data_IF_455463187221
#
_entry.id   IF_455463187221
#
_cell.length_a   1.000
_cell.length_b   1.000
_cell.length_c   1.000
_cell.angle_alpha   90.00
_cell.angle_beta   90.00
_cell.angle_gamma   90.00
#
_symmetry.space_group_name_H-M   'P 1'
#
loop_
_entity.id
_entity.type
_entity.pdbx_description
1 polymer ?
#
# COMPACT_ATOMS: atom_id res chain seq x y z
N UNK A 1 3.05 -15.69 7.47
CA UNK A 1 2.53 -14.50 8.18
C UNK A 1 2.82 -14.83 9.44
N UNK A 2 3.22 -13.32 10.32
CA UNK A 2 3.49 -13.29 11.32
C UNK A 2 2.15 -12.38 12.44
N UNK A 3 2.05 -13.00 13.55
CA UNK A 3 0.80 -12.68 14.42
C UNK A 3 1.85 -11.56 15.18
N UNK A 4 1.47 -10.44 15.76
CA UNK A 4 2.17 -9.46 16.17
C UNK A 4 1.56 -9.77 17.97
N UNK A 5 2.01 -10.53 18.54
CA UNK A 5 1.92 -10.64 20.06
C UNK A 5 2.79 -9.83 20.91
N UNK A 6 2.50 -8.97 21.82
CA UNK A 6 3.27 -7.90 22.71
C UNK A 6 4.17 -8.28 23.47
N UNK A 7 5.52 -8.18 23.20
CA UNK A 7 6.98 -8.87 23.63
C UNK A 7 8.06 -7.58 23.43
N UNK A 8 8.24 -6.98 24.11
CA UNK A 8 9.66 -6.09 24.55
C UNK A 8 10.39 -6.03 23.55
N UNK A 9 10.48 -4.75 22.56
CA UNK A 9 11.09 -4.07 21.98
C UNK A 9 11.10 -2.69 21.08
N UNK A 10 9.83 -2.71 20.97
CA UNK A 10 9.03 -2.07 20.10
C UNK A 10 8.84 -0.30 20.00
N UNK A 11 10.06 0.45 20.59
CA UNK A 11 9.89 1.77 21.23
C UNK A 11 9.76 2.92 19.97
N UNK A 12 9.15 2.35 18.74
CA UNK A 12 9.12 3.65 17.52
C UNK A 12 8.94 2.80 15.88
N UNK A 13 7.86 1.47 16.18
CA UNK A 13 7.77 1.41 14.29
C UNK A 13 6.50 1.66 14.18
N UNK A 14 6.00 1.85 15.14
CA UNK A 14 4.11 2.41 15.08
C UNK A 14 3.73 3.70 14.72
N UNK A 15 5.00 4.17 15.05
CA UNK A 15 4.91 6.03 14.55
C UNK A 15 5.61 6.04 12.93
N UNK A 16 5.93 5.54 12.74
CA UNK A 16 6.80 5.08 10.96
C UNK A 16 6.02 4.43 10.03
N UNK A 17 5.97 5.00 8.97
CA UNK A 17 5.54 4.31 7.95
C UNK A 17 4.28 5.44 6.84
N UNK A 18 2.81 4.78 6.05
CA UNK A 18 2.27 5.76 5.70
C UNK A 18 0.76 4.76 5.34
N UNK A 19 -0.07 5.12 5.41
CA UNK A 19 -1.07 4.60 5.51
C UNK A 19 -1.85 4.93 4.08
N UNK A 20 -2.19 3.11 3.96
CA UNK A 20 -2.68 3.60 2.23
C UNK A 20 -3.88 2.70 2.29
N UNK A 21 -4.76 3.01 1.42
CA UNK A 21 -6.23 2.67 1.69
C UNK A 21 -5.93 1.37 -0.23
N UNK A 22 -6.60 0.63 -0.41
CA UNK A 22 -6.62 0.04 -1.42
C UNK A 22 -8.16 -0.61 -1.42
N UNK A 23 -8.64 -0.06 -2.59
CA UNK A 23 -10.18 -0.15 -2.46
C UNK A 23 -10.55 -0.88 -4.00
N UNK A 24 -11.14 -1.99 -3.86
CA UNK A 24 -11.42 -2.83 -4.72
C UNK A 24 -13.36 -2.65 -4.74
N UNK A 25 -14.49 -2.09 -6.13
CA UNK A 25 -15.18 -1.30 -5.74
C UNK A 25 -16.63 -2.43 -6.58
N UNK A 26 -17.53 -2.76 -6.11
CA UNK A 26 -18.48 -3.22 -6.91
C UNK A 26 -19.64 -2.03 -7.35
N UNK A 27 -20.44 -2.35 -8.78
CA UNK A 27 -21.30 -1.68 -9.45
C UNK A 27 -22.41 -2.59 -8.89
N UNK A 28 -23.63 -1.76 -8.30
CA UNK A 28 -25.09 -2.26 -7.95
C UNK A 28 -25.88 -2.25 -9.17
N UNK A 29 -25.80 -3.40 -9.48
CA UNK A 29 -26.72 -3.63 -10.87
C UNK A 29 -27.55 -5.35 -10.67
N UNK A 30 -29.02 -5.11 -10.17
CA UNK A 30 -29.17 -6.62 -10.20
C UNK A 30 -29.47 -6.95 -8.21
N UNK A 31 -30.00 -8.10 -8.10
CA UNK A 31 -30.63 -8.36 -6.91
C UNK A 31 -29.29 -9.21 -6.22
N UNK A 32 -28.39 -9.79 -7.00
CA UNK A 32 -26.95 -9.97 -6.10
C UNK A 32 -26.41 -8.28 -5.70
N UNK A 33 -26.14 -8.21 -4.83
CA UNK A 33 -25.57 -7.01 -4.88
C UNK A 33 -23.49 -7.42 -4.25
N UNK A 34 -22.39 -7.49 -4.89
CA UNK A 34 -21.42 -7.46 -5.01
C UNK A 34 -20.61 -6.40 -3.70
N UNK A 35 -20.03 -7.23 -3.64
CA UNK A 35 -19.33 -5.92 -2.28
C UNK A 35 -18.46 -5.37 -2.52
N UNK A 36 -18.51 -4.18 -2.25
CA UNK A 36 -16.63 -3.20 -2.22
C UNK A 36 -15.93 -3.83 -0.99
N UNK A 37 -14.62 -3.24 -1.19
CA UNK A 37 -13.89 -3.68 0.41
C UNK A 37 -12.68 -2.97 -0.10
N UNK A 38 -12.16 -2.21 0.48
CA UNK A 38 -11.26 -1.44 1.57
C UNK A 38 -10.04 -1.88 2.58
N UNK A 39 -8.81 -2.31 1.74
CA UNK A 39 -7.47 -2.75 2.89
C UNK A 39 -7.18 -2.08 3.07
N UNK A 40 -7.13 -1.51 4.43
CA UNK A 40 -6.17 -0.31 5.02
C UNK A 40 -4.80 -0.90 5.84
N UNK A 41 -3.53 -0.55 5.42
CA UNK A 41 -2.35 -0.76 5.07
C UNK A 41 -1.77 -0.08 5.81
N UNK A 42 -0.58 -0.13 7.13
CA UNK A 42 0.80 0.64 7.24
C UNK A 42 1.69 0.04 6.62
N UNK A 43 2.40 0.64 5.46
CA UNK A 43 4.20 0.18 5.09
C UNK A 43 5.12 1.04 5.01
N UNK A 44 5.87 0.62 6.26
CA UNK A 44 7.30 0.95 6.38
C UNK A 44 8.41 0.05 5.72
N UNK A 45 8.97 0.39 5.12
CA UNK A 45 10.10 -0.10 3.95
C UNK A 45 9.44 -1.16 3.50
N UNK A 46 9.97 -2.73 3.51
CA UNK A 46 9.28 -3.47 3.02
C UNK A 46 8.23 -4.26 3.78
N UNK A 47 7.82 -3.71 5.19
CA UNK A 47 6.82 -4.94 5.94
C UNK A 47 5.40 -3.75 5.52
N UNK A 48 4.61 -4.52 5.88
CA UNK A 48 2.75 -4.35 4.95
C UNK A 48 2.01 -4.82 6.63
N UNK A 49 1.47 -3.72 7.47
CA UNK A 49 0.75 -4.46 8.02
C UNK A 49 -0.90 -3.77 8.33
N UNK A 50 -1.25 -4.88 8.22
CA UNK A 50 -2.79 -4.71 7.64
C UNK A 50 -3.91 -4.12 8.84
N UNK A 51 -3.85 -2.99 8.63
CA UNK A 51 -5.00 -2.49 10.30
C UNK A 51 -6.27 -2.58 10.09
N UNK A 52 -6.54 -2.63 8.82
CA UNK A 52 -8.34 -2.95 9.20
C UNK A 52 -8.79 -2.86 7.65
N UNK A 53 -9.60 -3.60 7.49
CA UNK A 53 -10.27 -4.84 6.41
C UNK A 53 -11.96 -3.65 6.77
N UNK A 54 -12.65 -3.24 5.70
CA UNK A 54 -13.86 -2.43 5.11
C UNK A 54 -14.31 -3.40 4.90
N UNK A 55 -15.75 -4.20 4.06
CA UNK A 55 -16.63 -4.51 3.21
C UNK A 55 -17.94 -4.52 3.66
N UNK A 56 -18.66 -4.30 2.64
CA UNK A 56 -19.82 -3.43 2.40
C UNK A 56 -20.61 -3.74 1.36
N UNK A 57 -21.90 -3.74 1.12
CA UNK A 57 -22.32 -3.45 0.15
C UNK A 57 -23.50 -2.76 -0.07
N UNK A 58 -23.30 -1.78 -0.62
CA UNK A 58 -23.43 -0.30 -0.58
C UNK A 58 -23.83 0.67 -1.61
N UNK A 59 -24.54 1.10 -1.89
CA UNK A 59 -25.02 2.33 -3.30
C UNK A 59 -24.07 3.08 -3.56
N UNK A 60 -23.42 3.64 -4.34
CA UNK A 60 -22.54 5.13 -4.80
C UNK A 60 -22.60 6.14 -3.33
N UNK A 61 -23.51 6.65 -3.46
CA UNK A 61 -23.31 7.71 -2.47
C UNK A 61 -22.69 7.42 -0.94
N UNK A 62 -23.27 6.19 -0.62
CA UNK A 62 -22.73 5.23 0.80
C UNK A 62 -21.06 5.11 0.75
N UNK A 63 -20.95 4.63 -0.74
CA UNK A 63 -19.51 4.35 -0.68
C UNK A 63 -18.56 5.74 -0.85
N UNK A 64 -18.74 6.52 -1.50
CA UNK A 64 -18.02 7.67 -1.58
C UNK A 64 -17.88 7.88 0.10
N UNK A 65 -19.12 8.40 0.81
CA UNK A 65 -19.13 9.00 2.09
C UNK A 65 -18.14 7.63 3.30
N UNK A 66 -18.19 6.49 2.87
CA UNK A 66 -17.49 5.68 3.68
C UNK A 66 -16.20 6.00 3.24
N UNK A 67 -15.92 5.94 1.70
CA UNK A 67 -14.64 6.28 1.71
C UNK A 67 -13.53 7.62 1.72
N UNK A 68 -14.39 8.30 2.29
CA UNK A 68 -13.84 9.81 2.71
C UNK A 68 -13.98 9.42 4.22
N UNK A 69 -14.90 8.82 5.03
CA UNK A 69 -14.95 8.44 6.09
C UNK A 69 -13.35 7.31 6.99
N UNK A 70 -12.97 6.31 6.13
CA UNK A 70 -12.10 5.49 6.32
C UNK A 70 -10.50 6.26 6.24
N UNK A 71 -10.69 7.22 4.98
CA UNK A 71 -9.13 7.91 4.86
C UNK A 71 -8.93 9.06 5.87
N UNK A 72 -10.15 9.73 6.65
CA UNK A 72 -9.64 10.80 7.43
C UNK A 72 -9.14 9.92 8.65
N UNK A 73 -10.51 8.81 8.80
CA UNK A 73 -9.85 8.06 10.55
C UNK A 73 -8.63 7.45 10.45
N UNK A 74 -8.29 7.13 9.32
CA UNK A 74 -6.88 6.17 9.63
C UNK A 74 -6.31 7.24 8.90
N UNK A 75 -6.02 7.97 8.38
CA UNK A 75 -5.48 9.48 8.00
C UNK A 75 -4.25 9.14 7.04
N UNK A 76 -5.61 8.40 6.23
CA UNK A 76 -4.41 7.74 4.57
C UNK A 76 -3.76 8.63 3.54
N UNK A 77 -2.43 8.64 3.40
CA UNK A 77 -1.43 9.19 2.74
C UNK A 77 -1.62 9.06 0.85
N UNK A 78 -2.18 7.80 0.64
CA UNK A 78 -2.48 6.86 -0.56
C UNK A 78 -3.61 6.14 -0.71
N UNK A 79 -4.66 6.68 -1.72
CA UNK A 79 -5.68 5.36 -1.86
C UNK A 79 -6.08 5.61 -3.69
N UNK A 80 -5.92 3.73 -3.28
CA UNK A 80 -5.78 3.36 -4.73
C UNK A 80 -7.03 2.89 -4.85
N UNK A 81 -7.47 2.88 -6.56
CA UNK A 81 -8.87 2.74 -6.52
C UNK A 81 -8.96 1.73 -8.05
N UNK A 82 -9.33 1.29 -8.23
CA UNK A 82 -9.63 0.19 -9.30
C UNK A 82 -10.43 1.27 -9.97
N UNK A 83 -9.76 1.66 -11.71
CA UNK A 83 -10.26 2.39 -12.77
C UNK A 83 -11.20 2.02 -13.21
N UNK A 84 -12.29 1.03 -12.41
CA UNK A 84 -13.69 0.13 -13.47
C UNK A 84 -14.98 0.35 -12.79
N UNK A 85 -15.54 1.12 -13.42
CA UNK A 85 -17.70 0.65 -12.87
C UNK A 85 -17.53 1.66 -12.07
N UNK A 86 -17.75 1.39 -10.75
CA UNK A 86 -18.02 2.16 -9.98
C UNK A 86 -17.07 3.17 -9.40
N UNK A 87 -15.60 2.58 -9.35
CA UNK A 87 -14.38 3.11 -8.65
C UNK A 87 -14.10 4.38 -9.66
N UNK A 88 -14.34 4.14 -11.30
CA UNK A 88 -14.13 5.52 -11.76
C UNK A 88 -14.78 7.06 -11.23
N UNK A 89 -15.96 6.79 -10.96
CA UNK A 89 -17.13 7.22 -10.67
C UNK A 89 -16.55 7.94 -9.62
N UNK A 90 -16.59 7.15 -8.48
CA UNK A 90 -15.41 7.31 -6.82
C UNK A 90 -14.30 8.46 -7.25
N UNK A 91 -13.47 8.31 -8.14
CA UNK A 91 -12.53 8.99 -8.43
C UNK A 91 -12.56 10.20 -8.53
N UNK A 92 -13.28 9.92 -9.77
CA UNK A 92 -13.65 11.96 -10.03
C UNK A 92 -14.50 12.37 -8.73
N UNK A 93 -15.76 11.51 -7.90
CA UNK A 93 -16.08 12.71 -7.25
C UNK A 93 -14.84 13.11 -6.03
N UNK A 94 -14.47 11.97 -5.86
CA UNK A 94 -13.02 12.68 -4.75
C UNK A 94 -12.18 13.63 -5.48
N UNK A 95 -11.90 13.66 -6.55
CA UNK A 95 -11.45 14.73 -7.09
C UNK A 95 -11.89 16.04 -7.24
N UNK A 96 -13.17 16.55 -7.26
CA UNK A 96 -13.96 17.62 -7.36
C UNK A 96 -14.55 17.81 -6.38
N UNK A 97 -14.33 17.26 -4.77
CA UNK A 97 -14.74 17.33 -3.95
C UNK A 97 -13.86 18.14 -3.19
N UNK A 98 -12.41 18.12 -3.14
CA UNK A 98 -11.33 18.65 -2.67
C UNK A 98 -11.57 18.67 -0.94
N UNK A 99 -11.41 17.23 -0.30
CA UNK A 99 -11.89 16.98 0.85
C UNK A 99 -11.06 16.67 1.91
N UNK A 100 -10.84 17.95 2.75
CA UNK A 100 -9.51 17.78 3.64
C UNK A 100 -9.58 16.92 4.37
N UNK A 101 -8.22 16.46 4.07
CA UNK A 101 -8.01 14.95 5.04
C UNK A 101 -7.98 13.48 4.07
N UNK A 102 -8.21 13.80 2.45
CA UNK A 102 -8.38 12.69 1.69
C UNK A 102 -7.44 12.78 0.53
N UNK A 103 -6.39 11.94 0.05
CA UNK A 103 -5.40 12.30 -0.48
C UNK A 103 -6.27 12.03 -2.18
N UNK A 104 -5.59 13.02 -3.17
CA UNK A 104 -5.93 12.42 -3.89
C UNK A 104 -5.90 10.71 -5.10
N UNK A 105 -7.06 10.21 -5.47
CA UNK A 105 -6.94 9.03 -5.69
C UNK A 105 -5.98 8.60 -7.07
N UNK A 106 -5.39 7.47 -6.53
CA UNK A 106 -4.70 6.87 -7.69
C UNK A 106 -5.13 5.85 -8.45
N UNK A 107 -5.74 5.93 -9.65
CA UNK A 107 -6.40 5.03 -10.41
C UNK A 107 -5.35 3.76 -10.72
N UNK A 108 -6.24 2.63 -10.48
CA UNK A 108 -5.09 1.49 -10.63
C UNK A 108 -6.00 0.43 -11.91
N UNK A 109 -5.50 0.18 -13.15
CA UNK A 109 -5.72 -0.99 -13.62
C UNK A 109 -4.77 -2.32 -13.53
N UNK A 110 -5.96 -3.68 -13.39
CA UNK A 110 -5.44 -4.68 -13.21
C UNK A 110 -4.29 -4.91 -14.42
N UNK A 111 -2.61 -4.64 -14.66
CA UNK A 111 -2.31 -4.98 -15.98
C UNK A 111 -1.60 -6.20 -15.90
N UNK A 112 -1.73 -7.44 -14.82
CA UNK A 112 -1.52 -9.18 -14.98
C UNK A 112 -2.86 -9.65 -14.52
N UNK A 113 -2.84 -11.12 -15.42
CA UNK A 113 -4.10 -12.26 -15.03
C UNK A 113 -4.05 -12.41 -12.98
N UNK A 114 -5.08 -12.84 -12.54
CA UNK A 114 -5.59 -13.03 -11.07
C UNK A 114 -4.47 -14.37 -11.02
N UNK A 115 -4.16 -15.45 -11.26
CA UNK A 115 -3.16 -15.97 -11.05
C UNK A 115 -1.50 -15.59 -11.17
N UNK A 116 -0.98 -14.85 -11.62
CA UNK A 116 0.44 -13.85 -11.46
C UNK A 116 0.39 -13.12 -10.14
N UNK A 117 -1.00 -12.22 -10.00
CA UNK A 117 -1.16 -11.24 -8.63
C UNK A 117 -1.10 -12.71 -7.49
N UNK A 118 -1.40 -13.50 -7.38
CA UNK A 118 -1.91 -14.30 -6.34
C UNK A 118 -0.41 -15.10 -5.98
N UNK A 119 0.96 -15.80 -7.28
CA UNK A 119 1.73 -15.82 -6.70
C UNK A 119 2.51 -15.00 -6.23
N UNK A 120 2.50 -13.36 -6.94
CA UNK A 120 3.02 -12.45 -6.50
C UNK A 120 2.94 -12.32 -4.74
N UNK A 121 1.59 -12.60 -4.37
CA UNK A 121 1.43 -12.23 -3.18
C UNK A 121 2.03 -13.20 -2.02
N UNK A 122 2.07 -14.43 -2.72
CA UNK A 122 2.81 -15.95 -1.47
C UNK A 122 4.10 -15.28 -1.92
N UNK A 123 4.53 -15.31 -2.88
CA UNK A 123 6.05 -14.75 -2.10
C UNK A 123 6.36 -13.57 -0.96
N UNK A 124 5.62 -12.83 -1.18
CA UNK A 124 5.65 -11.49 0.02
C UNK A 124 5.23 -12.32 1.58
N UNK A 125 4.15 -12.87 1.45
CA UNK A 125 3.69 -13.98 2.92
C UNK A 125 4.67 -15.06 2.85
N UNK A 126 5.65 -15.66 2.23
CA UNK A 126 6.71 -16.20 2.12
C UNK A 126 8.06 -15.57 2.60
N UNK A 127 8.18 -14.31 2.57
CA UNK A 127 9.38 -13.33 2.82
C UNK A 127 9.07 -12.74 3.93
N UNK A 128 7.90 -12.91 4.68
CA UNK A 128 7.61 -13.01 6.28
C UNK A 128 7.33 -11.06 6.04
N UNK A 129 6.88 -10.23 5.16
CA UNK A 129 6.93 -9.27 5.05
C UNK A 129 5.36 -8.93 5.09
N UNK A 130 4.18 -9.67 5.46
CA UNK A 130 3.19 -9.11 5.84
C UNK A 130 2.82 -9.41 7.36
N UNK A 131 2.19 -8.96 8.30
CA UNK A 131 1.95 -9.04 9.47
C UNK A 131 0.29 -8.44 9.53
N UNK A 132 -0.60 -9.44 10.26
CA UNK A 132 -1.84 -9.13 10.26
C UNK A 132 -1.49 -8.77 11.70
N UNK A 133 -3.27 -8.30 12.42
CA UNK A 133 -3.39 -8.40 14.02
C UNK A 133 -3.48 -9.39 14.46
N UNK A 134 -3.70 -9.72 15.98
CA UNK A 134 -3.81 -11.33 16.88
C UNK A 134 -5.08 -11.04 16.47
N UNK A 135 -5.81 -9.92 16.78
CA UNK A 135 -7.53 -9.93 17.01
C UNK A 135 -7.39 -9.02 16.02
N UNK A 136 -9.04 -9.43 15.32
CA UNK A 136 -9.32 -8.43 14.50
C UNK A 136 -10.64 -8.85 14.25
N UNK A 137 -12.38 -8.16 13.66
CA UNK A 137 -13.46 -8.67 14.20
C UNK A 137 -13.23 -9.31 12.28
N UNK A 138 -12.40 -8.20 11.26
CA UNK A 138 -12.44 -8.87 10.23
C UNK A 138 -11.37 -9.68 9.78
N UNK A 139 -10.79 -10.33 10.55
CA UNK A 139 -9.58 -11.19 10.12
C UNK A 139 -10.08 -12.85 10.15
N UNK A 140 -11.20 -12.92 10.66
CA UNK A 140 -11.17 -14.33 10.14
C UNK A 140 -11.58 -14.42 9.09
N UNK A 141 -12.75 -13.46 8.63
CA UNK A 141 -13.35 -13.62 7.15
C UNK A 141 -12.60 -12.96 6.10
N UNK A 142 -10.97 -12.56 6.34
CA UNK A 142 -10.00 -11.96 5.31
C UNK A 142 -9.53 -12.87 5.15
N UNK A 143 -8.61 -13.88 6.27
CA UNK A 143 -7.95 -15.35 6.17
C UNK A 143 -8.37 -16.70 5.74
N UNK A 144 -9.90 -16.50 6.09
CA UNK A 144 -10.51 -17.27 4.85
C UNK A 144 -10.65 -17.05 3.41
N UNK A 145 -10.99 -16.46 3.09
CA UNK A 145 -11.23 -15.75 1.57
C UNK A 145 -9.79 -15.73 1.13
N UNK A 146 -8.58 -15.35 1.53
CA UNK A 146 -7.24 -15.24 1.16
C UNK A 146 -6.49 -17.14 0.90
N UNK A 147 -6.88 -18.17 2.04
CA UNK A 147 -6.91 -19.30 1.68
C UNK A 147 -7.88 -20.48 1.09
N UNK A 148 -9.13 -20.02 0.73
CA UNK A 148 -9.88 -20.64 -0.43
C UNK A 148 -9.33 -19.96 -1.51
N UNK A 149 -8.62 -18.80 -2.04
CA UNK A 149 -8.14 -18.61 -3.57
C UNK A 149 -7.35 -19.83 -4.34
N UNK A 150 -7.02 -19.60 -5.10
CA UNK A 150 -8.20 -19.29 -6.02
C UNK A 150 -9.71 -19.90 -6.64
N UNK A 151 -9.91 -20.51 -5.73
CA UNK A 151 -11.25 -21.58 -6.23
C UNK A 151 -12.13 -21.05 -5.55
N UNK A 152 -12.10 -19.46 -4.69
CA UNK A 152 -13.52 -19.36 -4.19
C UNK A 152 -14.56 -18.33 -4.90
N UNK A 153 -15.43 -18.32 -4.97
CA UNK A 153 -16.96 -17.67 -5.07
C UNK A 153 -16.57 -16.07 -4.97
N UNK A 154 -15.81 -15.75 -3.93
CA UNK A 154 -15.49 -14.47 -3.72
C UNK A 154 -13.88 -14.28 -3.62
N UNK A 155 -13.77 -13.27 -3.94
CA UNK A 155 -12.18 -12.97 -4.19
C UNK A 155 -11.81 -11.23 -3.93
N UNK A 156 -13.38 -10.46 -3.94
CA UNK A 156 -13.12 -9.18 -3.55
C UNK A 156 -12.17 -8.64 -2.31
N UNK A 157 -12.09 -9.52 -2.01
CA UNK A 157 -11.22 -9.15 -0.62
C UNK A 157 -9.19 -9.83 -0.76
N UNK A 158 -8.84 -9.96 -2.29
CA UNK A 158 -7.95 -10.87 -2.65
C UNK A 158 -7.83 -9.85 -3.77
N UNK A 159 -8.84 -9.20 -4.44
CA UNK A 159 -8.48 -8.18 -5.40
C UNK A 159 -7.58 -6.67 -4.78
N UNK A 160 -8.48 -6.20 -4.11
CA UNK A 160 -8.30 -5.43 -3.38
C UNK A 160 -6.98 -5.53 -2.25
N UNK A 161 -6.57 -6.41 -1.93
CA UNK A 161 -4.85 -7.27 -1.07
C UNK A 161 -3.92 -7.16 -2.60
N UNK A 162 -4.27 -7.89 -3.46
CA UNK A 162 -3.31 -7.99 -4.02
C UNK A 162 -2.91 -6.26 -5.29
N UNK A 163 -3.55 -5.63 -5.22
CA UNK A 163 -3.45 -4.26 -5.63
C UNK A 163 -2.56 -3.53 -4.70
N UNK A 164 -2.83 -3.95 -3.34
CA UNK A 164 -1.87 -3.00 -2.66
C UNK A 164 -0.31 -3.81 -2.60
N UNK A 165 -0.41 -4.80 -2.36
CA UNK A 165 0.69 -5.62 -2.54
C UNK A 165 1.46 -5.47 -3.91
N UNK A 166 1.31 -5.05 -5.04
CA UNK A 166 1.39 -4.57 -6.33
C UNK A 166 2.28 -3.39 -6.05
N UNK A 167 1.23 -2.69 -5.62
CA UNK A 167 1.49 -0.99 -5.47
C UNK A 167 3.17 -1.20 -4.57
N UNK A 168 2.98 -1.55 -3.09
CA UNK A 168 3.75 -1.51 -2.30
C UNK A 168 5.13 -1.65 -2.65
N UNK A 169 5.25 -3.30 -3.71
CA UNK A 169 6.80 -3.76 -4.94
C UNK A 169 7.09 -2.00 -5.30
N UNK A 170 6.08 -1.67 -6.24
CA UNK A 170 6.49 -0.78 -7.24
C UNK A 170 6.80 0.55 -6.17
N UNK A 171 6.27 1.08 -5.55
CA UNK A 171 6.78 2.00 -4.18
C UNK A 171 8.06 1.87 -3.80
N UNK A 172 8.45 0.75 -3.25
CA UNK A 172 9.68 0.00 -2.83
C UNK A 172 10.64 0.31 -4.05
N UNK A 173 10.77 -0.35 -5.09
CA UNK A 173 11.99 -0.24 -6.11
C UNK A 173 11.99 1.46 -6.73
N UNK A 174 10.79 2.43 -6.47
CA UNK A 174 11.24 3.60 -6.64
C UNK A 174 11.97 4.10 -5.91
N UNK A 175 11.46 3.55 -4.47
CA UNK A 175 12.54 4.12 -3.18
C UNK A 175 14.16 4.09 -3.07
N UNK A 176 13.99 2.48 -3.50
CA UNK A 176 15.56 1.71 -3.43
C UNK A 176 16.06 2.85 -5.17
N UNK A 177 15.84 3.13 -5.77
CA UNK A 177 16.39 3.47 -7.15
C UNK A 177 16.37 4.95 -6.98
N UNK A 178 15.44 5.13 -6.32
CA UNK A 178 15.74 6.92 -5.17
C UNK A 178 16.87 7.37 -4.60
N UNK A 179 17.82 5.54 -4.09
CA UNK A 179 19.17 5.62 -2.92
C UNK A 179 20.05 6.23 -4.24
N UNK A 180 20.06 7.77 -4.01
CA UNK A 180 21.80 8.11 -4.25
C UNK A 180 22.40 7.93 -3.25
N UNK A 181 23.34 7.26 -3.47
CA UNK A 181 24.76 6.71 -2.52
C UNK A 181 24.51 8.54 -1.89
N UNK A 182 24.39 7.34 -0.53
CA UNK A 182 24.36 8.40 1.07
C UNK A 182 25.50 9.12 0.45
N UNK A 183 25.26 10.25 0.56
CA UNK A 183 26.39 11.16 0.78
C UNK A 183 26.67 11.46 1.91
N UNK A 184 27.55 11.28 2.53
CA UNK A 184 28.73 11.12 4.09
C UNK A 184 29.17 12.45 3.79
N UNK A 185 28.71 13.58 4.76
CA UNK A 185 29.72 14.51 5.14
C UNK A 185 30.33 14.28 6.23
N UNK A 186 32.19 14.72 6.21
CA UNK A 186 32.67 14.82 6.85
C UNK A 186 33.83 16.45 7.17
N UNK A 187 33.81 17.03 8.49
CA UNK A 187 34.69 17.75 8.80
C UNK A 187 36.68 17.51 8.12
N UNK A 188 36.96 17.99 7.74
CA UNK A 188 38.30 18.19 7.13
C UNK A 188 39.30 18.47 8.12
N UNK A 189 40.69 18.21 8.31
CA UNK A 189 41.44 18.47 9.32
C UNK A 189 41.55 20.20 9.43
N UNK A 190 41.00 20.90 8.24
CA UNK A 190 41.14 22.24 8.75
C UNK A 190 39.78 22.83 8.60
N UNK A 191 38.77 22.01 8.99
CA UNK A 191 37.42 22.64 9.76
C UNK A 191 36.49 22.89 8.38
N UNK A 192 37.12 22.63 7.51
CA UNK A 192 35.35 22.57 6.34
C UNK A 192 34.80 21.32 5.99
N UNK A 193 33.47 21.27 5.61
CA UNK A 193 32.91 20.63 5.38
C UNK A 193 32.98 20.07 3.74
N UNK A 194 33.35 19.07 3.97
CA UNK A 194 33.25 18.40 2.52
C UNK A 194 32.48 17.28 2.76
N UNK A 195 32.01 16.52 1.22
CA UNK A 195 31.03 15.50 1.31
C UNK A 195 31.43 14.68 0.01
N UNK A 196 30.84 13.09 -0.15
CA UNK A 196 31.50 12.13 -0.99
C UNK A 196 31.75 12.26 -2.21
N UNK A 197 31.11 13.36 -2.90
CA UNK A 197 31.41 13.54 -3.99
C UNK A 197 32.24 14.61 -4.81
N UNK A 198 33.19 14.78 -4.04
CA UNK A 198 34.13 15.84 -4.12
C UNK A 198 35.72 14.95 -4.65
N UNK A 199 35.87 13.91 -4.43
CA UNK A 199 36.91 13.09 -4.50
C UNK A 199 36.73 12.57 -6.03
N UNK A 200 37.08 13.06 -7.04
CA UNK A 200 37.65 13.30 -8.74
C UNK A 200 39.26 12.88 -8.29
N UNK A 201 39.72 12.07 -8.30
CA UNK A 201 41.22 12.52 -8.76
C UNK A 201 41.25 12.81 -10.19
N UNK A 202 41.78 14.29 -9.81
CA UNK A 202 42.31 15.02 -10.57
C UNK A 202 43.89 14.55 -10.85
N UNK A 203 44.56 14.78 -12.05
CA UNK A 203 45.71 14.42 -12.72
C UNK A 203 46.23 13.00 -13.13
N UNK A 204 46.75 13.13 -14.07
CA UNK A 204 47.80 14.21 -14.61
C UNK A 204 47.98 13.77 -16.19
N UNK A 205 48.48 14.50 -17.04
CA UNK A 205 49.24 14.32 -18.31
C UNK A 205 49.87 13.68 -19.08
N UNK A 206 49.67 13.72 -20.04
CA UNK A 206 50.64 13.75 -21.40
C UNK A 206 51.46 12.05 -21.84
N UNK A 207 51.42 12.50 -23.14
CA UNK A 207 52.51 12.00 -24.36
C UNK A 207 52.53 10.55 -24.46
N UNK A 208 52.20 10.76 -26.14
CA UNK A 208 52.98 10.68 -27.36
C UNK A 208 51.94 10.91 -28.51
#
# INVERSE_FOLDING_TARGET
>A
MKITGTGTDEGNSQSQGQIVQSWDTAIKTGGANDYSVCITARIWRKDIHIIDVWRGRVEFPALLRKTVELARIHEAKTLLIEDKASGSQLIQSIRAGSERGVPNPIARTPEADKFTRAAGVSSMVEAGQLFLPEEAHWLAGFKKELLAFPSSRHDDQVDAFSQLLEWSRTAWKRRSCLGGTPILFWIDGNGESRHSGDDKPGGLFSGL
#
